data_IF_348616705177
#
_entry.id   IF_348616705177
#
_cell.length_a   1.000
_cell.length_b   1.000
_cell.length_c   1.000
_cell.angle_alpha   90.00
_cell.angle_beta   90.00
_cell.angle_gamma   90.00
#
_symmetry.space_group_name_H-M   'P 1'
#
loop_
_entity.id
_entity.type
_entity.pdbx_description
1 polymer ?
#
# COMPACT_ATOMS: atom_id res chain seq x y z
N UNK A 1 19.04 -31.28 15.65
CA UNK A 1 17.76 -30.88 16.22
C UNK A 1 16.99 -30.69 14.86
N UNK A 2 15.89 -31.09 14.76
CA UNK A 2 15.05 -30.81 14.00
C UNK A 2 14.14 -29.36 14.50
N UNK A 3 14.81 -28.26 13.51
CA UNK A 3 13.88 -27.06 13.89
C UNK A 3 12.69 -27.18 13.06
N UNK A 4 11.56 -27.56 13.94
CA UNK A 4 10.16 -27.50 13.42
C UNK A 4 9.59 -26.12 13.36
N UNK A 5 9.84 -24.97 12.59
CA UNK A 5 9.18 -23.82 12.63
C UNK A 5 8.08 -24.15 12.14
N UNK A 6 7.62 -23.36 12.99
CA UNK A 6 5.79 -23.25 13.27
C UNK A 6 5.49 -22.67 12.12
N UNK A 7 4.53 -23.20 10.89
CA UNK A 7 4.05 -23.30 9.55
C UNK A 7 3.05 -21.73 9.97
N UNK A 8 3.47 -20.45 9.62
CA UNK A 8 2.78 -19.88 9.66
C UNK A 8 0.89 -20.13 9.25
N UNK A 9 -0.19 -19.81 10.09
CA UNK A 9 -1.18 -19.79 9.64
C UNK A 9 -2.14 -18.56 8.94
N UNK A 10 -3.02 -18.58 8.12
CA UNK A 10 -3.97 -17.56 7.41
C UNK A 10 -4.27 -16.78 8.67
N UNK A 11 -5.02 -18.26 9.69
CA UNK A 11 -5.99 -17.41 11.06
C UNK A 11 -5.50 -17.17 12.10
N UNK A 12 -3.89 -16.52 12.00
CA UNK A 12 -2.99 -15.98 12.69
C UNK A 12 -3.29 -14.60 12.31
N UNK A 13 -3.46 -14.22 11.44
CA UNK A 13 -3.71 -12.66 11.31
C UNK A 13 -5.11 -11.93 10.74
N UNK A 14 -5.30 -10.78 10.84
CA UNK A 14 -6.55 -10.38 10.96
C UNK A 14 -7.10 -10.32 9.03
N UNK A 15 -5.87 -9.65 8.75
CA UNK A 15 -6.63 -9.70 6.87
C UNK A 15 -5.97 -10.25 6.25
N UNK A 16 -5.14 -10.83 6.53
CA UNK A 16 -4.31 -12.19 5.50
C UNK A 16 -5.24 -13.15 4.74
N UNK A 17 -5.09 -13.75 3.10
CA UNK A 17 -5.13 -15.08 2.95
C UNK A 17 -4.42 -15.82 3.22
N UNK A 18 -4.94 -17.26 2.85
CA UNK A 18 -3.93 -18.15 2.71
C UNK A 18 -2.88 -18.06 2.01
N UNK A 19 -3.29 -17.44 0.63
CA UNK A 19 -2.60 -17.55 -0.79
C UNK A 19 -1.65 -16.56 -0.18
N UNK A 20 -1.96 -15.39 0.02
CA UNK A 20 -0.74 -14.09 0.60
C UNK A 20 0.44 -14.50 1.57
N UNK A 21 -0.34 -15.33 2.56
CA UNK A 21 0.46 -15.98 3.68
C UNK A 21 1.93 -16.95 3.06
N UNK A 22 1.38 -17.50 2.17
CA UNK A 22 2.12 -18.65 0.91
C UNK A 22 2.70 -18.00 0.22
N UNK A 23 2.28 -16.66 -0.70
CA UNK A 23 3.44 -15.84 -1.36
C UNK A 23 2.97 -14.35 -1.18
N UNK A 24 3.72 -13.34 -0.27
CA UNK A 24 3.72 -12.24 -0.19
C UNK A 24 3.44 -11.14 -1.34
N UNK A 25 4.41 -11.28 -2.39
CA UNK A 25 4.42 -10.65 -3.47
C UNK A 25 3.17 -10.63 -4.08
N UNK A 26 1.63 -11.33 -3.97
CA UNK A 26 0.55 -11.45 -4.47
C UNK A 26 -0.20 -10.21 -4.19
N UNK A 27 0.51 -9.78 -2.83
CA UNK A 27 -0.20 -8.62 -2.39
C UNK A 27 0.22 -7.13 -2.97
N UNK A 28 1.83 -7.18 -2.82
CA UNK A 28 2.77 -6.60 -2.65
C UNK A 28 2.49 -5.60 -4.19
N UNK A 29 2.56 -6.85 -5.34
CA UNK A 29 2.56 -6.05 -6.54
C UNK A 29 0.92 -5.86 -6.84
N UNK A 30 0.07 -6.41 -6.29
CA UNK A 30 -1.18 -6.01 -6.19
C UNK A 30 -1.34 -4.53 -5.92
N UNK A 31 -1.13 -4.07 -4.68
CA UNK A 31 -0.84 -2.82 -4.03
C UNK A 31 -0.12 -1.48 -4.59
N UNK A 32 1.25 -1.93 -5.23
CA UNK A 32 1.80 -0.82 -5.53
C UNK A 32 1.71 -0.83 -7.12
N UNK A 33 0.93 -1.83 -7.90
CA UNK A 33 0.81 -1.52 -9.19
C UNK A 33 -0.52 -1.14 -9.56
N UNK A 34 -1.80 -1.38 -8.49
CA UNK A 34 -3.14 -0.73 -9.08
C UNK A 34 -3.72 -0.31 -7.72
N UNK A 35 -3.54 -0.31 -6.57
CA UNK A 35 -4.10 0.54 -5.84
C UNK A 35 -3.64 2.37 -5.80
N UNK A 36 -2.35 2.32 -5.32
CA UNK A 36 -1.53 3.48 -4.53
C UNK A 36 -0.04 3.73 -5.30
N UNK A 37 0.26 4.80 -5.43
CA UNK A 37 1.91 4.55 -5.80
C UNK A 37 2.26 5.02 -4.39
N UNK A 38 3.79 4.81 -4.25
CA UNK A 38 4.21 5.28 -3.27
C UNK A 38 3.92 6.29 -2.21
N UNK A 39 4.31 7.58 -2.85
CA UNK A 39 4.47 9.00 -2.21
C UNK A 39 2.86 9.56 -2.14
N UNK A 40 1.94 8.89 -2.64
CA UNK A 40 0.69 9.09 -2.46
C UNK A 40 0.16 8.08 -0.95
N UNK A 41 1.08 7.00 -0.68
CA UNK A 41 0.46 6.08 0.15
C UNK A 41 1.50 6.28 1.50
N UNK A 42 2.68 7.02 1.14
CA UNK A 42 3.55 7.29 2.50
C UNK A 42 2.97 9.12 2.83
N UNK A 43 2.38 9.63 2.07
CA UNK A 43 1.26 11.11 2.31
C UNK A 43 0.00 10.32 3.16
N UNK A 44 -0.31 9.50 3.24
CA UNK A 44 -1.46 8.98 3.58
C UNK A 44 -1.04 8.32 4.99
N UNK A 45 -0.20 7.70 4.90
CA UNK A 45 0.47 7.36 6.23
C UNK A 45 0.50 8.27 6.85
N UNK A 46 1.23 9.20 6.82
CA UNK A 46 2.01 10.71 7.71
C UNK A 46 0.67 11.67 7.93
N UNK A 47 -0.23 11.69 7.56
CA UNK A 47 -2.00 12.10 7.56
C UNK A 47 -2.34 11.60 8.45
N UNK A 48 -2.44 10.24 8.57
CA UNK A 48 -3.23 9.07 9.39
C UNK A 48 -2.62 9.25 10.82
N UNK A 49 -1.38 9.29 10.57
CA UNK A 49 -0.76 8.93 11.84
C UNK A 49 -0.45 10.58 12.84
N UNK A 50 -0.20 11.29 11.76
CA UNK A 50 -0.34 12.81 12.73
C UNK A 50 -1.78 13.10 12.97
N UNK A 51 -2.61 12.71 12.21
CA UNK A 51 -3.86 12.81 12.97
C UNK A 51 -4.51 12.24 14.32
N UNK A 52 -3.89 11.28 14.46
CA UNK A 52 -4.24 10.52 15.93
C UNK A 52 -3.15 11.39 16.74
N UNK A 53 -2.65 11.62 16.52
CA UNK A 53 -1.79 12.43 17.64
C UNK A 53 -1.96 13.70 17.68
N UNK A 54 -2.90 14.34 16.66
CA UNK A 54 -3.44 16.10 16.81
C UNK A 54 -4.93 16.16 16.56
N UNK A 55 -6.03 16.04 17.70
CA UNK A 55 -6.73 16.03 17.28
C UNK A 55 -7.67 16.61 16.53
N UNK A 56 -7.14 18.13 15.93
CA UNK A 56 -7.94 19.19 15.57
C UNK A 56 -7.60 18.75 13.89
N UNK A 57 -6.43 18.07 13.93
CA UNK A 57 -6.57 17.44 12.10
C UNK A 57 -7.37 16.74 11.87
N UNK A 58 -8.02 15.69 13.25
CA UNK A 58 -8.48 14.30 12.76
C UNK A 58 -10.27 15.08 11.94
N UNK A 59 -10.46 14.43 11.04
CA UNK A 59 -11.76 14.46 10.29
C UNK A 59 -12.13 12.76 10.36
N UNK A 60 -12.79 12.88 11.88
CA UNK A 60 -13.94 11.58 12.05
C UNK A 60 -14.76 10.96 11.33
N UNK A 61 -15.36 11.74 10.02
CA UNK A 61 -16.24 11.10 9.50
C UNK A 61 -15.33 11.12 8.34
N UNK A 62 -14.27 10.84 8.32
CA UNK A 62 -13.51 10.69 6.62
C UNK A 62 -13.11 8.98 7.16
N UNK A 63 -14.60 9.10 5.97
CA UNK A 63 -14.61 7.45 5.55
C UNK A 63 -13.46 6.20 5.31
N UNK A 64 -12.72 6.83 4.85
CA UNK A 64 -10.98 6.03 4.03
C UNK A 64 -10.44 6.27 5.88
N UNK A 65 -10.10 6.39 7.42
CA UNK A 65 -9.65 6.25 7.88
C UNK A 65 -9.69 4.72 7.92
N UNK A 66 -10.62 3.94 8.44
CA UNK A 66 -10.70 2.67 8.32
C UNK A 66 -10.04 2.20 7.38
N UNK A 67 -10.50 2.08 5.99
CA UNK A 67 -9.82 1.64 5.16
C UNK A 67 -8.12 1.74 4.92
N UNK A 68 -7.43 3.00 5.34
CA UNK A 68 -5.71 3.23 5.46
C UNK A 68 -5.58 2.53 6.83
N UNK A 69 -6.06 2.60 7.27
CA UNK A 69 -6.03 1.86 8.82
C UNK A 69 -5.92 -0.18 9.02
N UNK A 70 -7.02 -0.58 7.31
CA UNK A 70 -7.00 -1.66 6.99
C UNK A 70 -5.43 -2.23 6.23
N UNK A 71 -5.25 -1.25 5.31
CA UNK A 71 -4.39 -1.54 4.52
C UNK A 71 -2.59 -1.32 5.07
N UNK A 72 -2.65 -0.66 6.21
CA UNK A 72 -1.03 -0.40 6.99
C UNK A 72 -1.27 -1.65 7.86
N UNK A 73 -2.75 -2.22 8.37
CA UNK A 73 -2.20 -3.59 9.34
C UNK A 73 -1.77 -4.42 8.05
N UNK A 74 -2.46 -4.71 6.86
CA UNK A 74 -2.15 -5.71 5.80
C UNK A 74 -0.52 -5.38 5.78
N UNK A 75 0.17 -4.15 5.55
CA UNK A 75 1.40 -4.42 5.30
C UNK A 75 2.04 -4.60 5.67
N UNK A 76 1.93 -4.77 7.63
CA UNK A 76 2.77 -4.83 8.76
C UNK A 76 2.30 -6.87 8.43
N UNK A 77 1.17 -7.64 8.09
CA UNK A 77 1.22 -8.58 8.51
C UNK A 77 2.20 -9.29 7.29
N UNK A 78 2.09 -8.54 5.82
CA UNK A 78 2.77 -8.68 4.98
C UNK A 78 4.38 -9.36 5.49
N UNK A 79 4.64 -7.79 5.74
CA UNK A 79 6.29 -7.65 6.28
C UNK A 79 6.21 -8.70 7.15
N UNK A 80 5.66 -9.08 8.53
CA UNK A 80 5.97 -10.24 9.08
C UNK A 80 5.45 -11.23 8.93
N UNK A 81 5.18 -11.76 7.40
CA UNK A 81 5.26 -12.98 6.79
C UNK A 81 6.49 -13.20 6.14
N UNK A 82 6.88 -11.93 5.49
CA UNK A 82 8.49 -11.75 4.91
C UNK A 82 9.39 -12.40 6.07
N UNK A 83 9.23 -11.36 7.29
CA UNK A 83 10.55 -11.20 8.44
C UNK A 83 10.52 -12.87 8.71
N UNK A 84 9.77 -13.91 9.07
CA UNK A 84 9.65 -15.19 9.48
C UNK A 84 10.18 -16.11 8.62
N UNK A 85 9.50 -15.79 6.91
CA UNK A 85 9.74 -16.90 5.90
C UNK A 85 11.55 -16.49 5.40
N UNK A 86 11.78 -15.10 5.65
CA UNK A 86 13.34 -14.97 5.43
C UNK A 86 14.25 -14.97 6.83
N UNK A 87 13.59 -15.55 7.54
CA UNK A 87 14.34 -15.78 9.39
C UNK A 87 15.07 -14.60 9.50
N UNK A 88 14.66 -13.04 9.54
CA UNK A 88 15.24 -12.13 9.58
C UNK A 88 15.30 -11.76 11.10
N UNK A 89 16.91 -11.26 11.31
CA UNK A 89 17.25 -11.41 12.78
C UNK A 89 16.39 -10.20 13.52
N UNK A 90 16.08 -10.32 14.49
CA UNK A 90 16.10 -8.99 15.83
C UNK A 90 17.76 -8.23 15.52
N UNK A 91 17.31 -6.99 16.04
CA UNK A 91 18.07 -6.41 16.06
C UNK A 91 18.22 -4.96 17.12
N UNK A 92 19.12 -4.98 17.85
CA UNK A 92 19.13 -4.33 19.09
C UNK A 92 19.00 -2.96 19.48
N UNK A 93 19.32 -1.96 18.08
CA UNK A 93 19.23 -0.74 18.14
C UNK A 93 17.84 -0.26 17.02
N UNK A 94 16.63 -1.15 16.78
CA UNK A 94 15.55 -0.64 16.05
C UNK A 94 15.66 0.73 15.27
N UNK A 95 15.67 1.76 16.35
CA UNK A 95 15.52 3.17 16.05
C UNK A 95 17.05 3.96 15.40
N UNK A 96 17.97 2.79 15.28
CA UNK A 96 19.46 3.57 14.85
C UNK A 96 19.41 3.59 13.09
N UNK A 97 18.65 4.18 12.39
CA UNK A 97 18.41 4.18 11.06
C UNK A 97 19.59 4.49 9.82
N UNK A 98 21.17 4.84 10.63
CA UNK A 98 21.91 5.58 9.89
C UNK A 98 23.07 5.26 10.07
N UNK A 99 23.70 4.14 8.78
CA UNK A 99 24.80 3.76 9.18
C UNK A 99 25.61 4.74 8.78
N UNK A 100 25.77 5.35 7.78
CA UNK A 100 26.96 6.21 7.27
C UNK A 100 26.24 7.79 7.38
N UNK A 101 27.07 8.75 6.68
CA UNK A 101 26.60 9.75 6.09
C UNK A 101 26.09 10.12 5.19
N UNK A 102 26.34 9.02 3.91
CA UNK A 102 25.50 8.71 2.76
C UNK A 102 23.87 8.44 3.07
N UNK A 103 23.85 7.85 4.25
CA UNK A 103 22.48 6.77 4.29
C UNK A 103 22.19 8.40 4.94
N UNK A 104 22.35 9.40 5.75
CA UNK A 104 21.39 10.31 6.10
C UNK A 104 21.11 11.43 5.11
N UNK A 105 22.37 11.72 4.09
CA UNK A 105 22.20 12.25 3.09
C UNK A 105 21.20 11.78 1.64
N UNK A 106 21.14 10.61 1.66
CA UNK A 106 20.14 9.48 0.61
C UNK A 106 18.42 10.35 1.67
N UNK A 107 18.42 10.11 2.95
CA UNK A 107 17.35 10.27 3.66
C UNK A 107 16.64 12.14 3.27
N UNK A 108 17.46 12.67 3.71
CA UNK A 108 17.09 13.70 3.97
C UNK A 108 16.76 14.89 2.49
N UNK A 109 17.40 14.41 1.29
CA UNK A 109 17.60 14.57 -0.24
C UNK A 109 17.22 14.28 -1.02
N UNK A 110 16.68 12.64 -0.68
CA UNK A 110 16.26 11.31 -1.71
C UNK A 110 15.16 11.00 -1.51
N UNK A 111 14.87 11.24 -0.18
CA UNK A 111 13.92 10.34 0.54
C UNK A 111 14.11 8.85 0.27
N UNK A 112 15.10 8.51 0.56
CA UNK A 112 15.53 6.39 0.12
C UNK A 112 16.32 6.75 1.64
N UNK A 113 15.81 5.17 1.14
CA UNK A 113 16.25 4.67 3.12
C UNK A 113 17.39 3.19 2.84
N UNK A 114 18.00 3.35 2.93
CA UNK A 114 19.38 2.99 2.30
C UNK A 114 20.62 2.51 3.90
N UNK A 115 20.90 1.90 3.26
CA UNK A 115 22.28 1.33 4.50
C UNK A 115 23.50 0.98 3.60
N UNK A 116 24.64 1.96 3.98
CA UNK A 116 25.79 1.76 3.22
C UNK A 116 24.96 2.46 2.02
N UNK A 117 24.78 3.31 1.77
CA UNK A 117 24.20 3.87 0.22
C UNK A 117 23.30 2.99 -0.76
N UNK A 118 22.50 1.63 -0.24
CA UNK A 118 21.40 1.45 -1.07
C UNK A 118 20.37 0.64 -0.25
N UNK A 119 19.44 0.26 -1.31
CA UNK A 119 17.96 0.08 -0.59
C UNK A 119 18.40 -1.23 0.39
N UNK A 120 17.84 -1.26 2.07
CA UNK A 120 17.56 -2.76 2.46
C UNK A 120 16.42 -2.78 3.27
N UNK A 121 15.42 -3.46 2.62
CA UNK A 121 14.27 -4.23 2.62
C UNK A 121 14.54 -4.72 3.99
N UNK A 122 15.17 -6.08 3.82
CA UNK A 122 15.67 -6.65 4.71
C UNK A 122 15.99 -6.03 6.13
N UNK A 123 16.84 -4.97 6.07
CA UNK A 123 17.31 -4.54 7.53
C UNK A 123 15.98 -3.77 7.94
N UNK A 124 15.32 -2.77 7.18
CA UNK A 124 13.86 -2.04 7.32
C UNK A 124 13.32 -3.21 8.11
N UNK A 125 12.88 -3.87 7.51
CA UNK A 125 11.49 -4.99 8.29
C UNK A 125 12.22 -5.94 9.65
N UNK A 126 13.25 -6.29 9.39
CA UNK A 126 14.06 -6.65 10.79
C UNK A 126 14.03 -5.50 12.10
N UNK A 127 14.25 -4.07 11.78
CA UNK A 127 14.29 -3.14 12.95
C UNK A 127 12.83 -2.59 13.06
N UNK A 128 11.77 -3.10 12.02
CA UNK A 128 10.44 -2.63 12.02
C UNK A 128 10.09 -3.54 13.67
N UNK A 129 10.00 -5.05 13.25
CA UNK A 129 9.86 -6.10 14.13
C UNK A 129 10.41 -6.10 15.69
N UNK A 130 11.89 -5.51 15.65
CA UNK A 130 12.42 -5.94 16.98
C UNK A 130 12.35 -4.42 17.48
N UNK A 131 11.69 -3.54 16.56
CA UNK A 131 11.14 -2.03 17.88
C UNK A 131 9.87 -2.62 18.38
N UNK A 132 8.97 -3.82 18.08
CA UNK A 132 7.93 -4.25 18.89
C UNK A 132 7.57 -5.52 17.89
N UNK A 133 6.67 -6.42 18.56
CA UNK A 133 6.29 -7.39 18.26
C UNK A 133 4.61 -7.48 17.11
N UNK A 134 4.43 -8.28 16.51
CA UNK A 134 3.16 -8.21 15.53
C UNK A 134 1.93 -7.60 16.25
N UNK A 135 1.54 -8.20 17.64
CA UNK A 135 0.55 -7.92 18.44
C UNK A 135 0.61 -6.44 18.93
N UNK A 136 2.02 -6.14 19.43
CA UNK A 136 2.35 -4.63 19.87
C UNK A 136 1.56 -3.55 18.57
N UNK A 137 2.02 -4.02 17.49
CA UNK A 137 1.70 -3.18 16.19
C UNK A 137 0.24 -3.27 16.07
N UNK A 138 -0.51 -4.50 16.38
CA UNK A 138 -2.00 -4.44 16.05
C UNK A 138 -2.39 -3.37 17.58
N UNK A 139 -2.37 -3.81 18.65
CA UNK A 139 -2.29 -2.39 19.60
C UNK A 139 -2.51 -1.36 19.44
N UNK A 140 -1.38 -0.81 18.60
CA UNK A 140 -1.17 0.38 18.47
C UNK A 140 -1.43 0.74 17.46
N UNK A 141 -2.24 -0.05 16.15
CA UNK A 141 -2.65 0.39 15.25
C UNK A 141 -4.50 0.78 15.76
N UNK A 142 -4.72 -0.02 16.64
CA UNK A 142 -6.40 -0.01 17.48
C UNK A 142 -6.30 1.14 17.98
N UNK A 143 -5.40 1.70 18.61
CA UNK A 143 -5.12 2.81 19.51
C UNK A 143 -5.34 4.42 19.06
N UNK A 144 -4.05 3.94 17.41
CA UNK A 144 -4.44 5.20 16.86
C UNK A 144 -5.42 5.45 16.05
N UNK A 145 -6.60 4.14 15.42
CA UNK A 145 -7.67 4.14 15.44
C UNK A 145 -8.90 5.02 16.37
N UNK A 146 -9.09 4.34 17.26
CA UNK A 146 -9.22 4.74 18.52
C UNK A 146 -9.37 6.28 18.73
N UNK A 147 -8.27 7.30 18.58
CA UNK A 147 -7.66 8.80 18.60
C UNK A 147 -8.51 9.41 17.48
N UNK A 148 -8.19 8.83 16.59
CA UNK A 148 -8.90 9.27 14.73
C UNK A 148 -10.33 9.14 15.21
N UNK A 149 -11.42 8.55 16.15
CA UNK A 149 -12.86 8.70 16.26
C UNK A 149 -13.24 9.57 17.49
N UNK A 150 -12.52 9.42 18.49
CA UNK A 150 -12.68 10.09 19.75
C UNK A 150 -12.89 11.57 20.22
N UNK A 151 -14.19 12.31 20.00
CA UNK A 151 -13.85 13.79 20.62
C UNK A 151 -13.43 14.31 21.71
N UNK A 152 -11.96 13.33 22.29
CA UNK A 152 -11.66 13.97 23.28
C UNK A 152 -10.65 14.63 22.91
N UNK A 153 -10.29 15.94 22.82
CA UNK A 153 -9.30 16.99 22.51
C UNK A 153 -8.14 16.92 23.83
N UNK A 154 -8.27 16.07 24.88
CA UNK A 154 -7.57 16.30 26.25
C UNK A 154 -6.16 15.45 26.41
N UNK A 155 -5.98 14.53 25.28
CA UNK A 155 -4.46 13.67 25.66
C UNK A 155 -3.47 13.90 24.18
N UNK A 156 -3.23 14.97 24.46
CA UNK A 156 -1.93 15.15 23.04
C UNK A 156 -0.70 14.24 23.71
N UNK A 157 -0.73 13.64 25.11
CA UNK A 157 0.23 12.91 25.22
C UNK A 157 0.52 11.31 25.00
N UNK A 158 -0.81 10.93 24.50
CA UNK A 158 -0.71 9.05 24.44
C UNK A 158 0.29 8.57 23.84
N UNK A 159 0.39 9.30 22.41
CA UNK A 159 1.97 8.51 22.28
C UNK A 159 3.07 9.50 22.62
N UNK A 160 3.18 10.78 22.83
CA UNK A 160 4.36 11.06 23.10
C UNK A 160 4.99 11.51 21.48
N UNK A 161 6.83 11.32 22.01
CA UNK A 161 7.64 11.20 21.41
C UNK A 161 7.33 10.05 20.06
N UNK A 162 6.75 8.63 21.27
CA UNK A 162 6.69 7.72 20.30
C UNK A 162 6.06 7.87 18.98
N UNK A 163 5.70 8.99 19.01
CA UNK A 163 4.09 8.59 17.86
C UNK A 163 5.29 9.22 16.13
N UNK A 164 6.43 9.51 16.22
CA UNK A 164 7.76 10.52 15.67
C UNK A 164 8.30 9.09 14.82
N UNK A 165 8.69 8.08 16.02
CA UNK A 165 9.04 6.76 16.01
C UNK A 165 8.44 5.68 15.01
N UNK A 166 6.64 5.68 15.52
CA UNK A 166 5.71 5.09 14.66
C UNK A 166 5.32 5.49 13.04
N UNK A 167 5.14 6.43 13.34
CA UNK A 167 5.27 7.69 12.08
C UNK A 167 6.47 6.88 10.86
N UNK A 168 7.75 7.26 11.60
CA UNK A 168 8.93 7.05 10.36
C UNK A 168 8.70 5.38 9.93
N UNK A 169 8.84 4.80 11.14
CA UNK A 169 8.71 3.10 11.13
C UNK A 169 7.77 2.92 9.95
N UNK A 170 6.38 3.57 10.38
CA UNK A 170 5.28 2.86 9.15
C UNK A 170 5.56 3.16 7.66
N UNK A 171 6.29 4.27 7.83
CA UNK A 171 7.05 4.92 6.22
C UNK A 171 7.96 4.09 5.90
N UNK A 172 8.84 3.82 6.35
CA UNK A 172 10.21 2.78 6.21
C UNK A 172 9.48 1.76 5.94
N UNK A 173 8.59 0.99 6.75
CA UNK A 173 7.96 -0.42 5.92
C UNK A 173 7.35 -0.36 4.99
N UNK A 174 6.62 0.77 4.79
CA UNK A 174 6.18 1.10 3.25
C UNK A 174 7.33 1.12 2.23
N UNK A 175 7.63 1.59 2.62
CA UNK A 175 9.46 2.05 1.22
C UNK A 175 9.78 0.96 1.24
N UNK A 176 10.19 -0.55 1.90
CA UNK A 176 10.92 -1.26 2.05
C UNK A 176 9.81 -2.69 1.14
N UNK A 177 8.77 -2.42 1.03
CA UNK A 177 7.81 -3.11 0.15
C UNK A 177 7.69 -2.69 -1.10
N UNK A 178 7.70 -1.49 -1.27
CA UNK A 178 7.88 -1.30 -2.68
C UNK A 178 9.09 -1.50 -3.27
N UNK A 179 10.30 -1.42 -2.50
CA UNK A 179 11.52 -1.34 -3.48
C UNK A 179 11.43 -3.19 -3.36
N UNK A 180 10.77 -4.11 -2.82
CA UNK A 180 10.67 -5.91 -2.91
C UNK A 180 10.05 -5.68 -4.22
N UNK A 181 8.80 -4.48 -4.05
CA UNK A 181 7.83 -4.63 -5.24
C UNK A 181 9.25 -4.53 -6.87
N UNK A 182 9.56 -3.61 -6.85
CA UNK A 182 10.77 -2.45 -7.76
C UNK A 182 11.89 -3.98 -7.76
N UNK A 183 12.41 -4.70 -6.77
CA UNK A 183 13.40 -5.73 -7.19
C UNK A 183 13.37 -6.79 -7.31
N UNK A 184 11.65 -7.24 -7.59
CA UNK A 184 10.92 -8.38 -7.77
C UNK A 184 11.34 -9.27 -6.72
N UNK A 185 11.49 -9.14 -5.60
CA UNK A 185 11.56 -9.98 -3.99
C UNK A 185 12.85 -9.37 -3.48
N UNK A 186 13.47 -9.99 -2.11
CA UNK A 186 14.67 -9.46 -1.61
C UNK A 186 15.80 -10.38 -1.36
N UNK A 187 16.77 -9.50 -1.93
CA UNK A 187 18.07 -9.85 -1.53
C UNK A 187 18.53 -10.38 -0.57
N UNK A 188 18.90 -11.98 0.10
CA UNK A 188 19.56 -11.96 1.21
C UNK A 188 21.12 -12.73 1.20
N UNK A 189 21.75 -12.45 2.11
CA UNK A 189 23.24 -11.93 1.85
C UNK A 189 23.37 -13.81 2.41
N UNK A 190 23.39 -14.98 1.34
CA UNK A 190 23.52 -16.31 1.64
C UNK A 190 25.20 -16.89 1.89
N UNK A 191 25.60 -17.16 2.70
CA UNK A 191 26.87 -17.63 2.76
C UNK A 191 27.45 -18.72 1.28
N UNK A 192 28.70 -17.99 1.00
CA UNK A 192 29.39 -19.38 -0.02
C UNK A 192 29.06 -20.53 -0.05
N UNK A 193 28.32 -21.28 0.77
CA UNK A 193 28.22 -22.67 1.65
C UNK A 193 26.63 -23.05 1.25
N UNK A 194 26.39 -21.97 1.23
CA UNK A 194 24.86 -22.36 1.08
C UNK A 194 24.14 -22.11 -0.86
N UNK A 195 24.18 -23.50 -1.03
CA UNK A 195 23.03 -23.17 -2.53
C UNK A 195 22.14 -23.15 -2.36
N UNK A 196 21.54 -22.03 -3.23
CA UNK A 196 20.07 -22.09 -3.64
C UNK A 196 19.67 -23.77 -3.96
N UNK A 197 18.37 -24.01 -3.65
CA UNK A 197 17.89 -24.88 -4.44
C UNK A 197 17.23 -23.86 -5.40
N UNK A 198 17.83 -24.19 -6.78
CA UNK A 198 16.97 -23.72 -7.65
C UNK A 198 15.97 -24.74 -7.70
N UNK A 199 14.67 -24.84 -7.66
CA UNK A 199 13.97 -26.16 -8.16
C UNK A 199 13.73 -25.67 -9.75
N UNK A 200 14.53 -26.64 -10.09
CA UNK A 200 14.20 -26.40 -12.00
C UNK A 200 12.55 -26.23 -12.06
N UNK A 201 12.55 -25.55 -13.05
CA UNK A 201 11.13 -25.40 -13.83
C UNK A 201 10.55 -27.08 -13.54
N UNK A 202 9.48 -27.33 -12.83
CA UNK A 202 9.18 -28.45 -13.09
C UNK A 202 8.46 -28.13 -14.42
N UNK A 203 9.02 -29.29 -15.51
CA UNK A 203 8.36 -29.85 -16.68
C UNK A 203 7.61 -30.72 -16.04
N UNK A 204 5.88 -30.33 -15.30
CA UNK A 204 4.97 -31.12 -15.21
C UNK A 204 4.61 -31.75 -16.40
N UNK A 205 4.90 -32.63 -16.85
CA UNK A 205 4.74 -33.47 -17.73
C UNK A 205 3.21 -34.27 -16.90
N UNK A 206 2.57 -33.14 -16.75
CA UNK A 206 1.03 -33.68 -15.73
C UNK A 206 0.10 -33.43 -17.37
N UNK A 207 -0.08 -34.27 -17.81
CA UNK A 207 -1.68 -34.21 -18.28
C UNK A 207 -2.54 -33.26 -18.38
N UNK A 208 -2.80 -31.89 -18.89
CA UNK A 208 -3.84 -31.24 -18.72
C UNK A 208 -5.05 -31.79 -17.88
N UNK A 209 -5.28 -32.06 -16.41
CA UNK A 209 -6.48 -32.88 -16.47
C UNK A 209 -7.96 -31.86 -17.18
N UNK A 210 -8.60 -32.44 -17.90
CA UNK A 210 -10.11 -32.11 -18.82
C UNK A 210 -10.72 -30.95 -17.75
N UNK A 211 -10.58 -30.83 -16.37
CA UNK A 211 -11.43 -29.50 -15.41
C UNK A 211 -10.31 -28.30 -15.48
N UNK A 212 -9.11 -28.62 -15.89
CA UNK A 212 -8.20 -27.06 -16.24
C UNK A 212 -8.61 -26.44 -17.42
N UNK A 213 -8.97 -27.38 -18.61
CA UNK A 213 -8.98 -26.97 -19.99
C UNK A 213 -10.35 -26.32 -20.11
N UNK A 214 -11.44 -27.21 -19.08
CA UNK A 214 -12.79 -26.47 -18.88
C UNK A 214 -12.81 -25.37 -18.75
N UNK A 215 -11.74 -24.51 -17.31
CA UNK A 215 -12.26 -23.65 -17.21
C UNK A 215 -11.51 -22.39 -17.56
N UNK A 216 -9.98 -23.05 -18.54
CA UNK A 216 -9.12 -22.26 -19.58
C UNK A 216 -10.24 -21.68 -20.61
N UNK A 217 -10.80 -22.37 -21.00
CA UNK A 217 -11.87 -22.48 -22.18
C UNK A 217 -13.36 -21.70 -21.79
N UNK A 218 -13.83 -21.66 -20.70
CA UNK A 218 -14.59 -20.97 -19.99
C UNK A 218 -14.69 -19.84 -19.94
N UNK A 219 -13.09 -19.26 -19.36
CA UNK A 219 -12.99 -17.82 -19.12
C UNK A 219 -12.51 -17.03 -20.38
N UNK A 220 -12.14 -18.06 -21.80
CA UNK A 220 -11.82 -17.07 -22.67
C UNK A 220 -12.79 -17.10 -23.86
N UNK A 221 -14.65 -17.74 -23.46
CA UNK A 221 -15.62 -17.70 -23.40
C UNK A 221 -16.12 -16.28 -23.05
N UNK A 222 -16.09 -15.97 -21.78
CA UNK A 222 -16.19 -14.80 -20.95
C UNK A 222 -15.81 -13.39 -21.52
N UNK A 223 -14.41 -13.70 -21.70
CA UNK A 223 -13.60 -12.41 -22.20
C UNK A 223 -14.28 -12.70 -23.87
N UNK A 224 -13.91 -13.52 -24.51
CA UNK A 224 -14.53 -12.85 -25.90
C UNK A 224 -15.91 -12.01 -26.13
N UNK A 225 -17.04 -12.89 -24.75
CA UNK A 225 -18.48 -12.57 -25.20
C UNK A 225 -18.26 -10.42 -24.74
N UNK A 226 -17.60 -10.17 -23.67
CA UNK A 226 -17.31 -9.14 -23.04
C UNK A 226 -16.47 -8.01 -24.13
N UNK A 227 -15.47 -8.26 -24.83
CA UNK A 227 -15.51 -7.57 -26.36
C UNK A 227 -16.28 -7.57 -27.17
N UNK A 228 -17.21 -8.64 -27.49
CA UNK A 228 -18.26 -8.73 -28.55
C UNK A 228 -18.89 -7.71 -28.30
N UNK A 229 -19.68 -7.73 -26.72
CA UNK A 229 -20.93 -6.52 -26.21
C UNK A 229 -20.30 -5.19 -26.12
N UNK A 230 -18.51 -5.20 -26.34
CA UNK A 230 -18.25 -3.58 -26.53
C UNK A 230 -18.45 -2.95 -27.47
N UNK A 231 -17.55 -3.69 -28.59
CA UNK A 231 -18.25 -3.47 -29.93
C UNK A 231 -19.35 -2.77 -30.40
N UNK A 232 -20.11 -3.66 -30.21
CA UNK A 232 -22.00 -3.77 -30.46
C UNK A 232 -22.40 -2.23 -29.59
N UNK A 233 -21.97 -1.72 -28.34
CA UNK A 233 -22.62 -0.50 -27.60
C UNK A 233 -21.70 0.96 -28.17
N UNK A 234 -20.59 0.68 -28.64
CA UNK A 234 -20.11 1.79 -29.54
C UNK A 234 -20.31 2.69 -30.92
N UNK A 235 -21.62 1.61 -31.07
CA UNK A 235 -21.80 2.09 -32.69
C UNK A 235 -22.79 2.97 -32.53
N UNK A 236 -24.12 2.80 -31.55
CA UNK A 236 -25.21 3.64 -31.64
C UNK A 236 -25.56 4.89 -30.92
N UNK A 237 -24.16 5.43 -30.41
CA UNK A 237 -24.27 7.00 -29.81
C UNK A 237 -24.45 7.89 -31.02
N UNK A 238 -23.85 7.69 -32.25
CA UNK A 238 -23.72 8.82 -33.32
C UNK A 238 -24.65 8.46 -34.24
N UNK A 239 -26.31 8.64 -34.08
CA UNK A 239 -27.27 8.67 -34.58
C UNK A 239 -28.29 9.24 -33.98
N UNK A 240 -28.25 10.98 -33.28
CA UNK A 240 -29.71 11.39 -33.13
C UNK A 240 -29.08 12.87 -33.14
N UNK A 241 -28.91 13.61 -34.44
CA UNK A 241 -29.40 15.10 -34.60
C UNK A 241 -29.88 15.10 -36.23
N UNK A 242 -31.55 15.83 -35.96
CA UNK A 242 -32.24 16.31 -37.34
C UNK A 242 -33.28 16.43 -36.17
N UNK A 243 -33.53 17.53 -35.79
CA UNK A 243 -34.16 18.71 -36.62
C UNK A 243 -35.52 19.22 -36.01
N UNK A 244 -36.38 19.96 -35.76
CA UNK A 244 -37.17 21.48 -35.97
C UNK A 244 -37.02 23.11 -35.66
N UNK A 245 -37.53 23.34 -36.52
CA UNK A 245 -37.43 24.62 -36.68
C UNK A 245 -38.22 25.34 -36.45
N UNK A 246 -38.01 27.07 -36.05
CA UNK A 246 -38.50 28.11 -36.15
C UNK A 246 -39.79 28.76 -34.93
N UNK A 247 -40.17 29.74 -35.73
CA UNK A 247 -39.23 31.13 -35.98
C UNK A 247 -39.05 32.19 -34.84
N UNK A 248 -38.00 33.21 -35.66
CA UNK A 248 -38.21 34.70 -35.36
C UNK A 248 -39.20 35.42 -35.39
N UNK A 249 -39.09 36.57 -33.88
CA UNK A 249 -38.97 37.90 -34.43
C UNK A 249 -38.44 38.20 -32.55
N UNK A 250 -37.99 39.98 -32.41
CA UNK A 250 -38.01 40.95 -32.74
C UNK A 250 -37.05 42.10 -32.41
N UNK A 251 -36.59 43.13 -32.54
CA UNK A 251 -35.34 43.86 -32.83
C UNK A 251 -34.74 44.66 -31.32
N UNK A 252 -34.30 45.13 -30.84
CA UNK A 252 -33.56 46.50 -30.74
C UNK A 252 -34.11 46.96 -28.93
N UNK A 253 -33.25 46.83 -28.30
CA UNK A 253 -32.51 48.24 -28.30
C UNK A 253 -31.27 48.48 -27.21
N UNK A 254 -30.64 49.20 -27.33
CA UNK A 254 -29.28 49.94 -26.89
C UNK A 254 -29.52 50.41 -25.35
N UNK A 255 -28.53 50.24 -24.16
CA UNK A 255 -28.46 51.14 -23.58
C UNK A 255 -26.80 50.56 -22.69
N UNK A 256 -25.84 51.26 -23.36
CA UNK A 256 -24.74 51.67 -22.33
C UNK A 256 -24.51 52.07 -20.58
N UNK A 257 -23.82 51.51 -19.91
CA UNK A 257 -23.16 52.39 -18.96
C UNK A 257 -22.40 51.98 -18.09
N UNK A 258 -20.52 52.89 -18.15
CA UNK A 258 -19.07 52.58 -17.91
C UNK A 258 -19.40 52.26 -16.41
N UNK A 259 -18.08 52.40 -15.87
CA UNK A 259 -17.84 51.73 -14.26
C UNK A 259 -17.03 52.86 -13.66
N UNK A 260 -17.13 53.21 -12.21
CA UNK A 260 -16.31 53.80 -11.14
C UNK A 260 -17.44 54.20 -10.08
N UNK A 261 -16.69 53.87 -8.89
CA UNK A 261 -15.45 54.51 -8.07
C UNK A 261 -15.17 54.31 -6.78
N UNK A 262 -14.05 53.75 -6.28
CA UNK A 262 -13.50 54.28 -5.09
C UNK A 262 -14.00 54.46 -3.28
N UNK A 263 -13.27 53.70 -2.83
CA UNK A 263 -12.89 54.22 -1.49
C UNK A 263 -13.93 54.14 -0.46
N UNK A 264 -13.86 53.46 1.14
CA UNK A 264 -13.30 54.29 2.28
C UNK A 264 -12.56 53.37 2.87
#
# INVERSE_FOLDING_TARGET
>A
MKNTQKKLKAKSFRYLTKDIVKNPMLYIEDFYRHETNIFYWMNNIQLFVNAAAVPEMADRNFAENGYHCKQMIKQIEVAYVIFHQCQLPLQDTPLNFFATKEDYHNYLFRMEYTIHGQPAPADTISKFFSYQSLQKWYDTMDDIMHYLTVPDSGNYEYFGDQIIAIRELLIRLAFALHYINEDEGIFLHVPPYVKAINDEPHQSTEKKNKLQQFMEDSIDKEYATKEAQKDNNETDENQSLETSEVPESEASDLESLNPHTMNS
#
